data_IF_072931489618
#
_entry.id   IF_072931489618
#
_cell.length_a   1.000
_cell.length_b   1.000
_cell.length_c   1.000
_cell.angle_alpha   90.00
_cell.angle_beta   90.00
_cell.angle_gamma   90.00
#
_symmetry.space_group_name_H-M   'P 1'
#
loop_
_entity.id
_entity.type
_entity.pdbx_description
1 polymer ?
#
# COMPACT_ATOMS: atom_id res chain seq x y z
N UNK A 1 -6.38 -0.06 5.23
CA UNK A 1 -7.21 0.09 6.22
C UNK A 1 -8.56 0.94 5.79
N UNK A 2 -8.41 2.36 5.36
CA UNK A 2 -9.96 2.86 5.38
C UNK A 2 -10.17 2.94 3.83
N UNK A 3 -9.78 2.46 2.77
CA UNK A 3 -10.11 1.87 1.20
C UNK A 3 -10.76 0.53 1.51
N UNK A 4 -9.96 -0.43 1.76
CA UNK A 4 -10.61 -1.39 2.30
C UNK A 4 -11.86 -1.84 3.27
N UNK A 5 -12.43 -0.84 4.35
CA UNK A 5 -13.45 -0.74 4.63
C UNK A 5 -14.70 -0.28 3.59
N UNK A 6 -14.30 0.52 2.93
CA UNK A 6 -14.64 1.34 2.29
C UNK A 6 -15.40 0.52 1.08
N UNK A 7 -14.44 -0.69 0.75
CA UNK A 7 -14.72 -1.58 -0.43
C UNK A 7 -15.68 -2.23 -0.40
N UNK A 8 -16.00 -2.35 1.13
CA UNK A 8 -17.21 -3.31 1.78
C UNK A 8 -18.25 -2.30 1.42
N UNK A 9 -18.47 -1.27 2.00
CA UNK A 9 -19.32 -0.17 1.95
C UNK A 9 -19.97 -0.19 0.37
N UNK A 10 -18.88 -0.20 -0.57
CA UNK A 10 -19.13 0.16 -1.92
C UNK A 10 -19.68 -0.73 -2.88
N UNK A 11 -19.71 -2.06 -2.29
CA UNK A 11 -20.29 -3.45 -2.61
C UNK A 11 -21.71 -3.15 -2.06
N UNK A 12 -22.01 -2.95 -0.67
CA UNK A 12 -23.26 -3.02 -0.15
C UNK A 12 -24.32 -1.65 -0.66
N UNK A 13 -23.36 -0.60 -1.26
CA UNK A 13 -23.88 0.07 -2.05
C UNK A 13 -24.61 -0.25 -3.22
N UNK A 14 -23.71 -1.07 -4.11
CA UNK A 14 -23.79 -1.24 -5.19
C UNK A 14 -25.38 -2.59 -5.29
N UNK A 15 -25.06 -3.24 -4.41
CA UNK A 15 -26.23 -4.27 -4.01
C UNK A 15 -27.44 -3.79 -4.11
N UNK A 16 -27.65 -2.38 -3.12
CA UNK A 16 -28.54 -1.75 -2.72
C UNK A 16 -29.13 -1.35 -4.14
N UNK A 17 -28.21 -1.17 -5.01
CA UNK A 17 -29.10 -0.79 -6.16
C UNK A 17 -29.25 -1.30 -7.28
N UNK A 18 -28.72 -3.10 -7.18
CA UNK A 18 -29.29 -3.87 -8.11
C UNK A 18 -30.94 -4.16 -8.29
N UNK A 19 -31.37 -4.21 -9.36
CA UNK A 19 -33.16 -4.76 -9.40
C UNK A 19 -33.07 -6.33 -9.16
N UNK A 20 -31.97 -6.82 -8.85
CA UNK A 20 -32.48 -8.31 -8.57
C UNK A 20 -32.64 -8.45 -7.53
N UNK A 21 -33.70 -10.06 -6.87
CA UNK A 21 -34.25 -10.31 -5.34
C UNK A 21 -33.29 -10.96 -5.05
N UNK A 22 -32.65 -12.01 -5.48
CA UNK A 22 -31.89 -12.60 -5.28
C UNK A 22 -30.48 -11.98 -4.73
N UNK A 23 -29.86 -12.30 -3.30
CA UNK A 23 -28.48 -11.88 -2.68
C UNK A 23 -27.45 -12.21 -3.27
N UNK A 24 -27.34 -13.44 -4.11
CA UNK A 24 -26.09 -13.72 -4.80
C UNK A 24 -26.27 -13.32 -6.48
N UNK A 25 -27.36 -12.84 -7.07
CA UNK A 25 -27.34 -12.09 -7.87
C UNK A 25 -26.97 -10.66 -7.86
N UNK A 26 -27.47 -9.95 -6.56
CA UNK A 26 -27.13 -8.17 -6.50
C UNK A 26 -25.32 -8.32 -6.11
N UNK A 27 -24.79 -9.33 -5.23
CA UNK A 27 -23.89 -9.82 -5.24
C UNK A 27 -22.74 -9.65 -6.69
N UNK A 28 -22.98 -10.87 -7.48
CA UNK A 28 -22.64 -11.25 -8.69
C UNK A 28 -22.62 -9.52 -9.37
N UNK A 29 -23.65 -8.67 -9.23
CA UNK A 29 -23.82 -7.60 -10.59
C UNK A 29 -22.44 -6.11 -9.54
N UNK A 30 -22.87 -6.17 -8.20
CA UNK A 30 -22.10 -5.46 -6.90
C UNK A 30 -20.71 -5.44 -7.73
N UNK A 31 -20.11 -6.51 -7.91
CA UNK A 31 -18.69 -7.15 -7.93
C UNK A 31 -18.36 -6.48 -9.48
N UNK A 32 -19.52 -6.75 -9.97
CA UNK A 32 -18.75 -7.13 -12.10
C UNK A 32 -19.25 -5.15 -12.00
N UNK A 33 -19.93 -4.24 -11.25
CA UNK A 33 -20.26 -3.40 -11.63
C UNK A 33 -18.43 -2.03 -11.82
N UNK A 34 -18.99 -1.00 -12.55
CA UNK A 34 -17.45 -0.42 -13.34
C UNK A 34 -16.85 0.16 -12.32
N UNK A 35 -17.95 1.04 -11.40
CA UNK A 35 -16.86 1.95 -9.88
C UNK A 35 -16.18 0.57 -9.06
N UNK A 36 -17.10 -0.17 -9.24
CA UNK A 36 -16.28 -1.34 -7.89
C UNK A 36 -15.14 -1.80 -8.62
N UNK A 37 -14.98 -1.77 -9.72
CA UNK A 37 -13.34 -2.45 -10.22
C UNK A 37 -12.86 -1.40 -10.85
N UNK A 38 -13.17 0.33 -10.81
CA UNK A 38 -12.41 0.94 -10.58
C UNK A 38 -11.72 1.54 -8.98
N UNK A 39 -12.39 1.35 -8.21
CA UNK A 39 -12.34 1.40 -6.73
C UNK A 39 -10.85 0.07 -6.38
N UNK A 40 -11.21 -0.98 -6.92
CA UNK A 40 -9.68 -2.07 -7.08
C UNK A 40 -8.54 -1.36 -7.67
N UNK A 41 -8.75 -0.65 -8.95
CA UNK A 41 -7.99 -0.49 -9.45
C UNK A 41 -7.15 1.11 -8.93
N UNK A 42 -7.67 1.89 -8.00
CA UNK A 42 -7.23 2.81 -7.02
C UNK A 42 -6.61 2.22 -5.77
N UNK A 43 -7.20 1.16 -5.25
CA UNK A 43 -6.24 0.65 -4.45
C UNK A 43 -5.21 -0.17 -5.24
N UNK A 44 -5.60 -0.73 -5.66
CA UNK A 44 -3.75 -1.58 -6.64
C UNK A 44 -2.76 -0.38 -6.74
N UNK A 45 -3.35 0.82 -6.91
CA UNK A 45 -2.40 2.04 -7.49
C UNK A 45 -1.65 2.20 -5.80
N UNK A 46 -2.72 2.66 -5.41
CA UNK A 46 -2.22 3.24 -3.58
C UNK A 46 -1.40 2.27 -3.17
N UNK A 47 -1.06 0.66 -3.36
CA UNK A 47 -0.42 -0.23 -2.33
C UNK A 47 0.52 0.03 -3.04
N UNK A 48 0.50 -0.16 -4.29
CA UNK A 48 1.91 0.14 -5.08
C UNK A 48 2.88 0.75 -5.00
N UNK A 49 2.26 2.02 -4.61
CA UNK A 49 2.76 3.00 -4.17
C UNK A 49 3.80 3.03 -2.73
N UNK A 50 2.87 2.96 -1.91
CA UNK A 50 3.13 2.08 -0.33
C UNK A 50 4.18 1.66 0.13
N UNK A 51 4.15 0.17 -0.99
CA UNK A 51 5.58 -0.63 -1.37
C UNK A 51 7.22 0.25 -1.72
N UNK A 52 6.22 0.33 -2.94
CA UNK A 52 7.61 2.08 -3.45
C UNK A 52 8.32 2.42 -2.17
N UNK A 53 7.49 3.56 -1.86
CA UNK A 53 8.16 4.21 -0.80
C UNK A 53 8.57 3.76 0.54
N UNK A 54 7.93 2.12 1.01
CA UNK A 54 8.91 1.26 2.09
C UNK A 54 9.90 0.74 1.32
N UNK A 55 10.02 0.46 0.33
CA UNK A 55 11.33 0.29 -0.01
C UNK A 55 12.70 1.51 -0.37
N UNK A 56 12.12 2.13 -0.60
CA UNK A 56 12.84 3.89 -0.54
C UNK A 56 13.39 4.03 0.30
N UNK A 57 12.04 3.88 1.54
CA UNK A 57 12.71 3.82 3.28
C UNK A 57 13.92 2.95 3.84
N UNK A 58 13.73 2.26 3.50
CA UNK A 58 14.46 0.81 3.82
C UNK A 58 15.94 1.60 3.61
N UNK A 59 15.96 1.42 2.55
CA UNK A 59 17.08 1.79 1.57
C UNK A 59 17.56 3.03 2.42
N UNK A 60 17.00 3.98 2.49
CA UNK A 60 17.56 4.95 2.99
C UNK A 60 18.19 5.10 4.24
N UNK A 61 17.33 4.03 4.87
CA UNK A 61 17.78 4.11 6.48
C UNK A 61 19.45 3.01 6.51
N UNK A 62 19.42 2.14 5.46
CA UNK A 62 20.07 1.29 5.05
C UNK A 62 21.46 2.31 4.59
N UNK A 63 21.76 3.32 4.27
CA UNK A 63 22.79 4.11 3.61
C UNK A 63 23.11 4.75 4.77
N UNK A 64 22.42 4.94 5.66
CA UNK A 64 22.39 6.08 6.62
C UNK A 64 23.35 5.50 7.63
N UNK A 65 23.06 4.23 7.60
CA UNK A 65 24.03 2.99 8.89
C UNK A 65 25.27 3.11 7.66
N UNK A 66 25.38 2.61 6.60
CA UNK A 66 26.50 2.13 6.03
C UNK A 66 27.09 3.57 6.79
N UNK A 67 26.47 4.86 6.77
CA UNK A 67 27.81 5.96 6.42
C UNK A 67 28.36 6.17 8.25
N UNK A 68 27.06 5.93 9.05
CA UNK A 68 27.53 5.87 10.44
C UNK A 68 28.74 4.65 10.85
N UNK A 69 28.67 3.86 10.35
CA UNK A 69 29.87 2.90 10.14
C UNK A 69 31.34 3.23 9.17
N UNK A 70 31.04 3.68 8.60
CA UNK A 70 32.32 4.05 7.78
C UNK A 70 32.60 5.19 8.79
N UNK A 71 31.71 6.33 8.97
CA UNK A 71 32.59 7.47 10.21
C UNK A 71 32.87 6.52 11.44
N UNK A 72 32.28 5.99 11.98
CA UNK A 72 33.43 5.33 12.61
C UNK A 72 34.42 4.63 12.76
N UNK A 73 34.83 4.20 11.63
CA UNK A 73 35.75 3.11 11.32
C UNK A 73 37.03 4.49 11.15
N UNK A 74 36.68 5.77 10.26
CA UNK A 74 37.40 6.52 10.21
C UNK A 74 37.78 7.65 11.79
N UNK A 75 37.22 7.27 12.56
CA UNK A 75 37.27 8.34 13.69
C UNK A 75 38.41 7.08 14.52
N UNK A 76 38.44 6.04 14.58
CA UNK A 76 39.28 4.66 14.67
C UNK A 76 40.24 4.91 14.65
N UNK A 77 40.63 5.19 12.79
CA UNK A 77 41.84 4.88 12.17
C UNK A 77 42.60 6.38 13.01
N UNK A 78 42.00 7.23 12.72
CA UNK A 78 42.20 8.80 12.87
C UNK A 78 43.60 8.51 14.65
N UNK A 79 42.76 7.55 15.43
CA UNK A 79 43.21 7.51 16.58
C UNK A 79 44.36 7.07 16.79
N UNK A 80 44.60 5.57 15.91
CA UNK A 80 46.10 4.91 15.59
C UNK A 80 47.20 5.57 14.95
N UNK A 81 46.83 6.62 14.30
CA UNK A 81 47.96 7.54 13.35
C UNK A 81 48.67 8.11 14.51
N UNK A 82 48.31 8.40 15.38
CA UNK A 82 49.10 9.34 16.26
C UNK A 82 49.49 8.54 17.78
#
# INVERSE_FOLDING_TARGET
MYLEEFRKSKKAILMKQSLETALGAQEREAYAHPEYLDLLLGIKEAVRIEEKLRWDLIAAQARIEIYRTQQANLRAEGKATI
#
